data_IF_706279553728
#
_entry.id   IF_706279553728
#
_cell.length_a   1.000
_cell.length_b   1.000
_cell.length_c   1.000
_cell.angle_alpha   90.00
_cell.angle_beta   90.00
_cell.angle_gamma   90.00
#
_symmetry.space_group_name_H-M   'P 1'
#
loop_
_entity.id
_entity.type
_entity.pdbx_description
1 polymer ?
#
# COMPACT_ATOMS: atom_id res chain seq x y z
N UNK A 1 -25.69 -42.04 -13.37
CA UNK A 1 -24.79 -42.32 -12.50
C UNK A 1 -24.17 -41.40 -11.31
N UNK A 2 -24.21 -41.35 -9.98
CA UNK A 2 -23.69 -40.16 -8.96
C UNK A 2 -22.28 -40.57 -8.01
N UNK A 3 -21.71 -40.45 -7.92
CA UNK A 3 -21.30 -39.64 -6.36
C UNK A 3 -21.32 -38.27 -5.97
N UNK A 4 -21.99 -37.84 -5.16
CA UNK A 4 -22.08 -37.72 -4.22
C UNK A 4 -20.68 -37.79 -3.38
N UNK A 5 -19.90 -36.86 -2.90
CA UNK A 5 -18.81 -36.47 -1.93
C UNK A 5 -19.00 -35.77 -1.10
N UNK A 6 -19.95 -35.21 -0.07
CA UNK A 6 -19.62 -33.94 0.87
C UNK A 6 -18.16 -34.35 2.14
N UNK A 7 -17.73 -33.11 2.23
CA UNK A 7 -17.32 -33.01 3.31
C UNK A 7 -16.62 -31.47 3.86
N UNK A 8 -17.79 -31.40 5.03
CA UNK A 8 -17.54 -30.34 5.98
C UNK A 8 -16.67 -30.32 7.01
N UNK A 9 -15.66 -29.42 6.67
CA UNK A 9 -14.87 -29.47 7.90
C UNK A 9 -15.36 -28.14 8.90
N UNK A 10 -16.29 -27.81 9.68
CA UNK A 10 -16.33 -26.72 10.79
C UNK A 10 -15.65 -26.72 11.86
N UNK A 11 -14.53 -26.69 12.24
CA UNK A 11 -13.82 -26.08 13.32
C UNK A 11 -14.30 -25.34 14.36
N UNK A 12 -14.81 -25.76 15.43
CA UNK A 12 -15.06 -24.48 16.53
C UNK A 12 -14.63 -23.51 17.29
N UNK A 13 -15.41 -22.30 17.61
CA UNK A 13 -14.74 -21.45 18.12
C UNK A 13 -14.63 -21.81 19.64
N UNK A 14 -13.66 -21.73 20.20
CA UNK A 14 -13.29 -21.50 21.81
C UNK A 14 -12.98 -20.34 22.29
N UNK A 15 -13.84 -19.39 23.05
CA UNK A 15 -13.40 -18.42 24.00
C UNK A 15 -12.87 -18.98 25.55
N UNK A 16 -11.99 -18.08 26.17
CA UNK A 16 -12.06 -17.89 27.59
C UNK A 16 -10.29 -17.24 27.46
N UNK A 17 -10.35 -15.79 28.70
CA UNK A 17 -10.49 -16.16 29.88
C UNK A 17 -8.97 -15.40 30.17
N UNK A 18 -8.12 -14.92 30.99
CA UNK A 18 -8.46 -13.79 31.75
C UNK A 18 -7.36 -13.21 32.12
N UNK A 19 -7.31 -11.23 32.65
CA UNK A 19 -6.93 -11.57 33.76
C UNK A 19 -4.94 -11.48 34.01
N UNK A 20 -4.05 -10.08 33.74
CA UNK A 20 -3.37 -9.95 34.67
C UNK A 20 -2.73 -8.57 35.08
N UNK A 21 -3.04 -8.00 36.25
CA UNK A 21 -2.51 -6.90 36.59
C UNK A 21 -1.56 -6.78 37.35
N UNK A 22 -0.80 -5.10 37.31
CA UNK A 22 -0.25 -4.32 37.86
C UNK A 22 1.24 -4.88 37.93
N UNK A 23 2.39 -4.15 38.19
CA UNK A 23 3.33 -3.99 39.51
C UNK A 23 3.99 -2.20 39.11
N UNK A 24 3.15 -1.36 39.71
CA UNK A 24 3.93 -0.22 39.62
C UNK A 24 5.70 0.22 39.85
N UNK A 25 6.44 1.06 39.27
CA UNK A 25 7.90 0.85 39.39
C UNK A 25 8.17 2.87 39.53
N UNK A 26 8.03 3.32 40.44
CA UNK A 26 8.42 5.12 40.71
C UNK A 26 10.21 4.66 41.47
N UNK A 27 10.55 5.95 40.50
CA UNK A 27 12.08 6.10 40.75
C UNK A 27 11.91 7.84 40.11
N UNK A 28 12.07 8.33 41.68
CA UNK A 28 12.18 9.92 41.28
C UNK A 28 14.22 10.11 40.77
N UNK A 29 14.85 11.12 40.32
CA UNK A 29 15.50 11.58 40.03
C UNK A 29 15.80 12.60 39.54
N UNK A 30 15.51 14.18 40.36
CA UNK A 30 15.45 15.90 40.34
C UNK A 30 16.59 16.12 41.01
N UNK A 31 17.84 16.93 40.94
CA UNK A 31 17.31 18.50 40.79
C UNK A 31 17.98 18.54 39.81
N UNK A 32 17.82 19.67 39.04
CA UNK A 32 17.77 21.03 39.16
C UNK A 32 18.95 21.94 39.60
N UNK A 33 19.50 22.96 38.86
CA UNK A 33 20.45 24.32 38.63
C UNK A 33 20.31 25.01 37.44
N UNK A 34 20.47 26.18 36.84
CA UNK A 34 19.82 26.63 35.56
C UNK A 34 20.89 27.64 34.73
N UNK A 35 20.59 28.67 33.94
CA UNK A 35 19.87 28.68 32.66
C UNK A 35 20.77 29.64 31.78
N UNK A 36 20.68 29.13 30.83
CA UNK A 36 21.14 30.48 29.57
C UNK A 36 20.40 30.66 28.19
N UNK A 37 20.54 32.13 28.15
CA UNK A 37 19.88 32.85 26.94
C UNK A 37 18.69 32.42 26.07
N UNK A 38 18.05 33.37 26.76
CA UNK A 38 16.91 33.82 25.76
C UNK A 38 17.50 34.04 23.88
N UNK A 39 16.97 33.53 23.53
CA UNK A 39 16.90 33.83 22.16
C UNK A 39 15.22 34.25 21.28
N UNK A 40 15.10 35.46 21.18
CA UNK A 40 14.19 35.94 20.72
C UNK A 40 13.18 35.77 19.25
N UNK A 41 11.90 35.22 19.33
CA UNK A 41 11.48 34.58 17.99
C UNK A 41 11.46 35.61 16.82
N UNK A 42 12.38 35.35 15.74
CA UNK A 42 12.59 36.45 14.91
C UNK A 42 11.97 35.68 13.55
N UNK A 43 10.74 36.49 13.40
CA UNK A 43 9.17 35.36 12.43
C UNK A 43 9.73 35.06 11.47
N UNK A 44 9.11 34.14 11.45
CA UNK A 44 8.78 33.22 10.01
C UNK A 44 8.68 34.25 9.04
N UNK A 45 9.88 34.64 8.05
CA UNK A 45 9.18 34.86 6.68
C UNK A 45 7.80 34.00 6.05
N UNK A 46 6.56 34.73 6.50
CA UNK A 46 5.36 34.43 5.91
C UNK A 46 5.60 33.97 4.09
N UNK A 47 5.86 32.91 3.41
CA UNK A 47 5.60 32.78 2.28
C UNK A 47 3.80 32.79 1.94
N UNK A 48 3.44 33.93 0.57
CA UNK A 48 1.96 33.53 1.39
C UNK A 48 1.96 33.09 -0.24
N UNK A 49 1.24 31.92 0.45
CA UNK A 49 0.84 30.62 -1.27
C UNK A 49 0.16 29.39 -0.59
N UNK A 50 -0.79 29.38 -0.79
CA UNK A 50 -1.90 28.48 -0.79
C UNK A 50 -2.52 27.93 0.61
N UNK A 51 -3.54 28.75 0.79
CA UNK A 51 -4.69 28.31 1.49
C UNK A 51 -5.52 27.32 0.54
N UNK A 52 -4.89 26.12 0.10
CA UNK A 52 -5.78 25.09 0.19
C UNK A 52 -5.72 24.38 1.43
N UNK A 53 -7.11 24.09 1.29
CA UNK A 53 -7.41 22.97 2.30
C UNK A 53 -6.40 22.26 2.89
N UNK A 54 -6.04 21.55 4.03
CA UNK A 54 -5.39 20.37 4.57
C UNK A 54 -6.32 19.30 4.08
N UNK A 55 -6.19 18.49 3.10
CA UNK A 55 -7.01 17.15 2.87
C UNK A 55 -6.84 16.24 3.63
N UNK A 56 -8.26 15.56 4.24
CA UNK A 56 -7.83 14.82 5.15
C UNK A 56 -6.55 13.96 4.72
N UNK A 57 -5.07 13.88 6.00
CA UNK A 57 -4.91 12.59 6.59
C UNK A 57 -5.14 11.31 6.02
N UNK A 58 -6.02 11.05 4.78
CA UNK A 58 -5.99 9.72 3.80
C UNK A 58 -4.93 9.62 3.46
N UNK A 59 -3.74 8.83 3.82
CA UNK A 59 -2.58 7.94 3.04
C UNK A 59 -2.62 8.24 1.95
N UNK A 60 -1.65 9.27 1.95
CA UNK A 60 -1.72 9.49 0.47
C UNK A 60 -0.53 8.98 -0.44
N UNK A 61 0.04 8.89 -1.55
CA UNK A 61 0.40 7.67 -2.51
C UNK A 61 1.91 8.35 -2.16
N UNK A 62 2.97 7.50 -1.61
CA UNK A 62 3.87 7.25 -1.67
C UNK A 62 4.48 8.30 -3.02
N UNK A 63 5.11 9.84 -2.46
CA UNK A 63 5.08 10.39 -3.17
C UNK A 63 6.51 9.88 -4.55
N UNK A 64 7.82 9.02 -4.15
CA UNK A 64 8.48 8.27 -4.88
C UNK A 64 8.29 7.66 -5.82
N UNK A 65 7.03 6.73 -5.33
CA UNK A 65 6.35 5.95 -6.23
C UNK A 65 5.60 6.45 -7.32
N UNK A 66 4.71 7.65 -7.28
CA UNK A 66 3.98 8.28 -8.30
C UNK A 66 4.91 9.06 -9.00
N UNK A 67 5.97 9.43 -8.48
CA UNK A 67 7.26 10.41 -9.49
C UNK A 67 8.15 8.90 -10.19
N UNK A 68 8.18 7.94 -9.65
CA UNK A 68 8.70 7.03 -10.60
C UNK A 68 7.52 5.84 -11.39
N UNK A 69 6.39 6.55 -11.38
CA UNK A 69 5.48 6.35 -12.71
C UNK A 69 5.12 7.44 -13.44
N UNK A 70 5.94 8.11 -12.89
CA UNK A 70 5.56 9.60 -14.09
C UNK A 70 4.07 10.20 -14.24
N UNK A 71 3.82 9.94 -12.60
CA UNK A 71 2.04 10.85 -12.44
C UNK A 71 2.82 11.70 -10.70
N UNK A 72 1.90 11.82 -10.34
CA UNK A 72 1.54 12.80 -8.55
C UNK A 72 0.91 12.16 -8.06
N UNK A 73 1.33 12.30 -6.59
CA UNK A 73 0.62 11.28 -5.90
C UNK A 73 -1.08 11.65 -5.52
N UNK A 74 -1.48 12.87 -5.96
CA UNK A 74 -2.87 12.96 -6.24
C UNK A 74 -3.66 12.18 -7.26
N UNK A 75 -2.66 12.04 -8.31
CA UNK A 75 -3.67 11.54 -9.46
C UNK A 75 -3.65 9.79 -9.57
N UNK A 76 -2.78 9.30 -8.89
CA UNK A 76 -2.44 8.20 -8.61
C UNK A 76 -3.69 7.68 -7.18
N UNK A 77 -4.07 8.67 -6.37
CA UNK A 77 -4.88 8.62 -5.41
C UNK A 77 -6.30 8.26 -6.07
N UNK A 78 -6.50 9.30 -6.75
CA UNK A 78 -7.82 9.35 -7.86
C UNK A 78 -8.02 8.40 -8.78
N UNK A 79 -6.94 7.66 -9.33
CA UNK A 79 -6.77 6.56 -10.52
C UNK A 79 -7.09 5.28 -9.28
N UNK A 80 -6.49 4.83 -8.16
CA UNK A 80 -6.70 3.84 -7.32
C UNK A 80 -8.20 4.20 -6.87
N UNK A 81 -9.07 5.56 -6.61
CA UNK A 81 -10.33 5.26 -5.81
C UNK A 81 -11.03 4.89 -6.88
N UNK A 82 -10.70 5.55 -8.51
CA UNK A 82 -11.58 4.83 -9.75
C UNK A 82 -11.19 2.66 -9.71
N UNK A 83 -10.28 3.12 -9.68
CA UNK A 83 -10.45 1.24 -9.29
C UNK A 83 -10.78 0.91 -8.84
N UNK A 84 -11.01 0.98 -7.27
CA UNK A 84 -11.59 0.51 -6.22
C UNK A 84 -13.19 0.67 -5.92
N UNK A 85 -13.73 1.31 -6.71
CA UNK A 85 -15.29 1.49 -7.57
C UNK A 85 -15.63 0.74 -7.93
N UNK A 86 -15.00 -0.30 -9.21
CA UNK A 86 -14.86 -1.57 -9.55
C UNK A 86 -14.25 -2.52 -8.70
N UNK A 87 -13.56 -2.68 -8.14
CA UNK A 87 -12.84 -3.90 -7.35
C UNK A 87 -12.94 -2.88 -5.71
N UNK A 88 -13.58 -3.21 -4.89
CA UNK A 88 -14.12 -3.03 -3.61
C UNK A 88 -12.72 -3.92 -3.15
N UNK A 89 -12.29 -4.65 -3.56
CA UNK A 89 -10.78 -5.55 -2.69
C UNK A 89 -9.92 -5.35 -3.08
N UNK A 90 -10.02 -4.60 -3.97
CA UNK A 90 -8.24 -3.65 -4.91
C UNK A 90 -7.85 -3.19 -3.83
N UNK A 91 -6.33 -3.01 -3.49
CA UNK A 91 -5.51 -3.00 -1.92
C UNK A 91 -4.78 -1.83 -2.91
N UNK A 92 -4.47 -1.07 -1.81
CA UNK A 92 -3.23 -0.01 -2.80
C UNK A 92 -1.94 -0.58 -3.52
N UNK A 93 -1.54 -1.45 -2.39
CA UNK A 93 -0.35 -2.58 -2.85
C UNK A 93 -0.39 -2.86 -4.84
N UNK A 94 -1.12 -3.53 -4.61
CA UNK A 94 -1.64 -4.16 -5.57
C UNK A 94 -2.11 -3.14 -6.96
N UNK A 95 -2.19 -2.07 -6.87
CA UNK A 95 -2.77 -0.94 -7.58
C UNK A 95 -1.55 -0.57 -8.09
N UNK A 96 -0.37 0.09 -6.79
CA UNK A 96 0.93 0.08 -7.03
C UNK A 96 1.55 -0.93 -7.99
N UNK A 97 1.94 -2.25 -7.57
CA UNK A 97 2.11 -3.58 -8.28
C UNK A 97 1.70 -3.28 -9.21
N UNK A 98 0.17 -3.56 -10.07
CA UNK A 98 0.00 -3.45 -11.25
C UNK A 98 0.42 -2.29 -12.58
N UNK A 99 0.58 -0.84 -11.67
CA UNK A 99 1.13 -0.07 -12.41
C UNK A 99 2.43 -0.04 -13.31
N UNK A 100 3.20 -0.50 -11.79
CA UNK A 100 4.90 -0.54 -11.79
C UNK A 100 4.71 -2.22 -12.49
N UNK A 101 4.18 -3.26 -12.96
CA UNK A 101 4.40 -4.51 -13.18
C UNK A 101 4.12 -3.91 -15.28
N UNK A 102 3.49 -2.72 -15.72
CA UNK A 102 3.15 -2.46 -16.70
C UNK A 102 3.81 -1.86 -16.88
N UNK A 103 4.74 -1.05 -16.66
CA UNK A 103 5.82 -0.07 -16.94
C UNK A 103 7.07 -0.88 -17.51
N UNK A 104 7.38 -1.98 -16.50
CA UNK A 104 8.27 -2.50 -16.46
C UNK A 104 8.54 -3.63 -17.51
N UNK A 105 6.99 -3.84 -17.93
CA UNK A 105 6.73 -5.20 -18.88
C UNK A 105 6.31 -4.89 -20.00
N UNK A 106 4.98 -3.59 -19.68
CA UNK A 106 4.55 -2.92 -20.81
C UNK A 106 5.69 -3.04 -21.98
N UNK A 107 6.84 -2.69 -22.09
CA UNK A 107 7.52 -1.88 -23.39
C UNK A 107 8.30 -3.71 -23.81
N UNK A 108 8.23 -4.80 -23.30
CA UNK A 108 8.53 -6.07 -23.91
C UNK A 108 6.94 -7.29 -24.44
N UNK A 109 6.24 -6.27 -23.52
CA UNK A 109 4.97 -7.25 -24.09
C UNK A 109 3.85 -6.88 -23.65
N UNK A 110 2.99 -6.10 -24.39
CA UNK A 110 1.81 -5.12 -25.05
C UNK A 110 0.99 -5.40 -24.21
N UNK A 111 0.79 -6.40 -24.29
CA UNK A 111 -0.48 -7.39 -23.31
C UNK A 111 -0.87 -6.75 -22.36
N UNK A 112 0.40 -6.48 -21.45
CA UNK A 112 0.63 -6.63 -19.92
C UNK A 112 0.69 -4.70 -19.69
N UNK A 113 -0.80 -4.75 -20.01
CA UNK A 113 -1.59 -3.29 -19.37
C UNK A 113 -2.11 -3.27 -18.01
N UNK A 114 -1.40 -2.03 -17.29
CA UNK A 114 -2.39 -1.52 -15.75
C UNK A 114 -3.80 -1.89 -15.83
N UNK A 115 -3.97 -1.75 -17.05
CA UNK A 115 -5.71 -2.36 -17.08
C UNK A 115 -6.27 -3.94 -17.61
N UNK A 116 -5.40 -4.46 -18.27
CA UNK A 116 -5.04 -6.40 -18.12
C UNK A 116 -4.92 -6.69 -16.61
N UNK A 117 -3.98 -5.84 -15.59
CA UNK A 117 -3.67 -6.55 -14.22
C UNK A 117 -4.84 -5.97 -13.57
N UNK A 118 -5.41 -4.62 -13.31
CA UNK A 118 -6.66 -4.75 -12.76
C UNK A 118 -7.98 -5.45 -13.28
N UNK A 119 -8.29 -5.86 -14.42
CA UNK A 119 -8.99 -6.52 -15.14
C UNK A 119 -9.17 -7.91 -13.99
N UNK A 120 -8.07 -8.61 -14.22
CA UNK A 120 -7.89 -9.97 -13.44
C UNK A 120 -7.65 -9.94 -12.24
N UNK A 121 -7.28 -8.56 -11.56
CA UNK A 121 -7.59 -8.64 -10.00
C UNK A 121 -9.15 -8.79 -9.99
N UNK A 122 -10.07 -7.52 -10.68
CA UNK A 122 -11.31 -7.62 -10.66
C UNK A 122 -12.23 -8.86 -10.73
N UNK A 123 -11.35 -10.27 -11.76
CA UNK A 123 -11.84 -11.43 -11.87
C UNK A 123 -11.47 -11.84 -10.11
N UNK A 124 -10.62 -11.92 -9.23
CA UNK A 124 -10.55 -12.28 -8.45
C UNK A 124 -8.87 -13.44 -8.30
N UNK A 125 -8.39 -13.28 -9.79
CA UNK A 125 -7.22 -13.73 -10.01
C UNK A 125 -5.85 -12.77 -9.27
N UNK A 126 -5.12 -13.80 -8.66
CA UNK A 126 -3.65 -13.02 -8.14
C UNK A 126 -3.03 -12.28 -9.69
N UNK A 127 -1.97 -11.21 -9.14
CA UNK A 127 -1.08 -10.80 -9.96
C UNK A 127 -0.30 -11.89 -10.68
N UNK A 128 -0.17 -13.42 -10.32
CA UNK A 128 0.86 -13.98 -10.64
C UNK A 128 -0.20 -14.78 -11.93
N UNK A 129 -1.13 -15.30 -11.42
CA UNK A 129 -2.48 -15.70 -12.29
C UNK A 129 -2.67 -14.95 -12.91
N UNK A 130 -2.36 -13.69 -13.12
CA UNK A 130 -2.98 -12.72 -14.47
C UNK A 130 -1.99 -12.84 -15.35
N UNK A 131 -0.63 -12.43 -14.93
CA UNK A 131 0.24 -12.20 -15.51
C UNK A 131 0.65 -13.75 -16.22
N UNK A 132 0.60 -14.76 -15.57
CA UNK A 132 0.21 -16.07 -16.54
C UNK A 132 -0.69 -16.28 -17.55
N UNK A 133 -2.22 -15.75 -17.42
CA UNK A 133 -3.41 -15.68 -18.28
C UNK A 133 -2.97 -14.71 -19.68
N UNK A 134 -2.04 -13.70 -19.13
CA UNK A 134 -1.42 -12.66 -20.31
C UNK A 134 -0.33 -13.33 -21.10
N UNK A 135 -0.08 -14.66 -20.51
CA UNK A 135 1.64 -15.22 -21.69
C UNK A 135 2.56 -15.31 -20.96
N UNK A 136 3.03 -14.89 -20.00
CA UNK A 136 4.01 -15.29 -19.14
C UNK A 136 3.86 -16.41 -18.24
N UNK A 137 5.11 -17.09 -18.43
CA UNK A 137 5.23 -18.26 -18.00
C UNK A 137 5.60 -17.67 -16.23
N UNK A 138 5.02 -18.79 -15.37
CA UNK A 138 5.01 -18.95 -14.10
C UNK A 138 6.54 -18.33 -13.32
N UNK A 139 7.41 -18.32 -13.57
CA UNK A 139 9.00 -18.23 -13.40
C UNK A 139 8.81 -16.55 -13.78
N UNK A 140 8.59 -16.45 -14.90
CA UNK A 140 8.77 -14.93 -15.28
C UNK A 140 7.74 -14.07 -14.50
N UNK A 141 6.29 -14.35 -14.46
CA UNK A 141 5.33 -13.88 -13.68
C UNK A 141 5.69 -13.24 -12.23
N UNK A 142 6.31 -14.30 -11.38
CA UNK A 142 6.89 -14.58 -10.63
C UNK A 142 8.46 -13.39 -10.10
N UNK A 143 9.00 -13.60 -11.13
CA UNK A 143 10.12 -12.60 -10.96
C UNK A 143 9.77 -10.99 -11.15
N UNK A 144 9.00 -11.20 -12.28
CA UNK A 144 8.59 -9.86 -11.91
C UNK A 144 7.72 -9.42 -11.08
N UNK A 145 6.97 -9.78 -10.13
CA UNK A 145 6.11 -9.48 -9.11
C UNK A 145 7.26 -9.25 -8.12
N UNK A 146 8.09 -10.16 -7.70
CA UNK A 146 9.10 -9.91 -7.33
C UNK A 146 9.60 -8.48 -7.56
N UNK A 147 9.95 -8.25 -8.62
CA UNK A 147 10.71 -6.87 -9.26
C UNK A 147 10.08 -5.70 -8.64
N UNK A 148 8.79 -5.66 -9.17
CA UNK A 148 7.00 -4.51 -8.91
C UNK A 148 7.59 -4.62 -7.42
N UNK A 149 7.43 -5.30 -6.72
CA UNK A 149 7.42 -5.41 -5.20
C UNK A 149 8.86 -4.37 -4.27
N UNK A 150 10.05 -5.03 -5.07
CA UNK A 150 11.19 -4.05 -4.72
C UNK A 150 11.00 -2.69 -5.04
N UNK A 151 10.65 -2.84 -6.66
CA UNK A 151 10.51 -1.36 -7.22
C UNK A 151 9.73 -0.43 -6.43
N UNK A 152 8.58 -1.10 -6.19
CA UNK A 152 7.76 -0.25 -5.02
C UNK A 152 8.21 0.62 -3.47
N UNK A 153 9.10 -0.79 -3.08
CA UNK A 153 9.35 -0.24 -1.57
C UNK A 153 10.57 0.59 -1.73
N UNK A 154 11.21 0.64 -2.71
CA UNK A 154 12.51 1.86 -3.25
C UNK A 154 11.78 2.87 -2.87
N UNK A 155 10.99 2.80 -3.85
CA UNK A 155 9.99 4.25 -4.41
C UNK A 155 9.54 4.76 -3.01
N UNK A 156 9.59 3.88 -2.07
CA UNK A 156 8.56 4.47 -0.80
C UNK A 156 9.21 4.78 0.57
N UNK A 157 10.79 4.28 -0.13
CA UNK A 157 11.79 4.99 1.10
C UNK A 157 12.27 6.21 0.26
#
# INVERSE_FOLDING_TARGET
MKPISQVLIAVAAAAGLTLGAAATGTAQGKPAAPPAARHMPMGHPTNPSNTAAKAPKTASFPSGVATKLGSTSEAMESAYMMAKQANPKLTRGQFIAANMLAKNLGSKNSAITTEALLSGLQSGKSIGQTLQSLGLSSKEAHDAQRQADRDAREAER
#
